data_IF_189048605264
#
_entry.id   IF_189048605264
#
_cell.length_a   1.000
_cell.length_b   1.000
_cell.length_c   1.000
_cell.angle_alpha   90.00
_cell.angle_beta   90.00
_cell.angle_gamma   90.00
#
_symmetry.space_group_name_H-M   'P 1'
#
loop_
_entity.id
_entity.type
_entity.pdbx_description
1 polymer ?
#
# COMPACT_ATOMS: atom_id res chain seq x y z
N UNK A 1 -13.42 35.95 27.60
CA UNK A 1 -12.37 35.53 26.99
C UNK A 1 -12.57 33.99 26.35
N UNK A 2 -12.77 33.21 27.06
CA UNK A 2 -13.41 31.80 26.75
C UNK A 2 -14.14 31.80 25.16
N UNK A 3 -15.43 33.07 25.11
CA UNK A 3 -15.92 32.73 23.28
C UNK A 3 -14.85 33.21 22.19
N UNK A 4 -14.24 34.24 22.39
CA UNK A 4 -13.25 34.04 21.44
C UNK A 4 -12.19 33.12 20.91
N UNK A 5 -11.25 32.07 22.13
CA UNK A 5 -11.05 31.19 21.71
C UNK A 5 -11.81 30.10 21.19
N UNK A 6 -12.82 29.92 21.69
CA UNK A 6 -13.67 28.40 20.61
C UNK A 6 -13.93 29.34 19.44
N UNK A 7 -14.72 30.62 19.11
CA UNK A 7 -14.33 30.88 17.60
C UNK A 7 -13.24 30.72 17.05
N UNK A 8 -12.31 31.22 17.86
CA UNK A 8 -10.68 30.62 16.86
C UNK A 8 -10.33 29.08 16.39
N UNK A 9 -10.99 27.90 17.59
CA UNK A 9 -10.62 26.93 17.48
C UNK A 9 -11.92 26.25 15.96
N UNK A 10 -12.51 26.90 16.46
CA UNK A 10 -14.07 27.04 15.40
C UNK A 10 -13.68 26.92 13.62
N UNK A 11 -12.38 28.76 14.14
CA UNK A 11 -12.74 28.85 12.57
C UNK A 11 -11.37 28.12 11.85
N UNK A 12 -10.34 27.82 12.38
CA UNK A 12 -9.17 26.56 12.62
C UNK A 12 -9.85 25.13 12.02
N UNK A 13 -10.63 24.61 12.75
CA UNK A 13 -10.97 23.09 12.39
C UNK A 13 -12.06 23.38 11.07
N UNK A 14 -12.49 24.86 10.60
CA UNK A 14 -13.06 25.10 9.21
C UNK A 14 -12.08 25.31 7.95
N UNK A 15 -11.29 26.07 8.26
CA UNK A 15 -9.51 25.66 7.65
C UNK A 15 -9.23 24.28 7.31
N UNK A 16 -8.81 24.08 8.48
CA UNK A 16 -7.90 22.40 8.21
C UNK A 16 -9.20 21.65 7.50
N UNK A 17 -10.74 21.25 8.00
CA UNK A 17 -11.00 20.58 6.74
C UNK A 17 -11.21 20.84 5.85
N UNK A 18 -11.63 22.22 4.81
CA UNK A 18 -11.77 22.62 4.06
C UNK A 18 -10.07 22.15 3.00
N UNK A 19 -8.60 22.47 3.74
CA UNK A 19 -7.85 22.18 2.89
C UNK A 19 -7.52 20.55 2.98
N UNK A 20 -8.37 19.30 4.46
CA UNK A 20 -8.04 17.89 3.99
C UNK A 20 -9.31 17.11 2.99
N UNK A 21 -10.39 18.42 2.63
CA UNK A 21 -11.30 18.04 1.84
C UNK A 21 -10.52 17.92 0.09
N UNK A 22 -9.59 19.74 -0.26
CA UNK A 22 -9.21 19.30 -1.16
C UNK A 22 -8.18 18.87 -1.40
N UNK A 23 -7.23 18.52 -0.33
CA UNK A 23 -5.87 17.78 -0.78
C UNK A 23 -6.65 16.23 -0.99
N UNK A 24 -7.68 15.56 -0.15
CA UNK A 24 -8.51 14.74 -0.43
C UNK A 24 -9.27 14.12 -2.07
N UNK A 25 -9.63 15.26 -2.50
CA UNK A 25 -10.52 15.55 -4.08
C UNK A 25 -9.44 15.00 -4.77
N UNK A 26 -7.76 16.47 -4.77
CA UNK A 26 -6.94 16.12 -5.66
C UNK A 26 -6.29 14.58 -5.67
N UNK A 27 -6.05 13.96 -4.59
CA UNK A 27 -5.40 12.98 -4.43
C UNK A 27 -6.51 11.91 -4.80
N UNK A 28 -7.66 11.88 -5.26
CA UNK A 28 -8.82 10.97 -5.41
C UNK A 28 -8.32 10.97 -7.15
N UNK A 29 -8.38 12.20 -7.91
CA UNK A 29 -7.83 12.60 -9.45
C UNK A 29 -6.50 11.98 -9.92
N UNK A 30 -5.41 11.70 -8.76
CA UNK A 30 -4.20 11.05 -9.08
C UNK A 30 -4.21 9.50 -9.56
N UNK A 31 -4.23 9.39 -10.62
CA UNK A 31 -4.20 7.62 -10.87
C UNK A 31 -3.30 6.54 -9.47
N UNK A 32 -3.61 5.79 -9.52
CA UNK A 32 -3.58 5.13 -8.71
C UNK A 32 -1.77 4.49 -8.88
N UNK A 33 -1.16 4.55 -10.22
CA UNK A 33 -0.28 4.13 -10.51
C UNK A 33 1.02 4.89 -10.22
N UNK A 34 0.82 6.25 -9.76
CA UNK A 34 1.95 7.79 -9.67
C UNK A 34 2.03 7.05 -8.25
N UNK A 35 0.70 6.38 -6.96
CA UNK A 35 1.18 6.76 -5.45
C UNK A 35 1.81 4.83 -5.15
N UNK A 36 1.76 4.45 -6.16
CA UNK A 36 2.57 2.99 -5.95
C UNK A 36 3.91 3.35 -5.78
N UNK A 37 4.37 2.68 -4.82
CA UNK A 37 5.80 2.64 -5.17
C UNK A 37 6.59 1.37 -5.84
N UNK A 38 7.74 2.07 -6.89
CA UNK A 38 7.92 0.76 -7.56
C UNK A 38 9.20 -0.37 -6.66
N UNK A 39 8.41 -1.70 -6.62
CA UNK A 39 9.47 -2.73 -6.25
C UNK A 39 10.19 -3.05 -6.92
N UNK A 40 10.95 -3.03 -8.41
CA UNK A 40 11.56 -3.56 -8.81
C UNK A 40 12.83 -3.47 -8.63
N UNK A 41 13.43 -4.65 -7.88
CA UNK A 41 14.68 -5.54 -7.28
C UNK A 41 14.34 -5.30 -5.95
N UNK A 42 13.09 -4.91 -5.43
CA UNK A 42 13.49 -5.03 -4.07
C UNK A 42 13.23 -6.71 -3.65
N UNK A 43 13.39 -7.05 -2.23
CA UNK A 43 13.48 -8.11 -1.84
C UNK A 43 12.43 -8.50 -0.79
N UNK A 44 11.15 -9.28 -1.26
CA UNK A 44 10.01 -9.61 -0.45
C UNK A 44 10.21 -11.25 0.30
N UNK A 45 9.82 -11.14 1.50
CA UNK A 45 9.51 -12.35 1.85
C UNK A 45 8.15 -12.28 1.88
N UNK A 46 7.81 -13.79 1.64
CA UNK A 46 6.44 -14.27 1.83
C UNK A 46 5.92 -15.55 2.01
N UNK A 47 5.63 -15.44 3.16
CA UNK A 47 5.10 -16.78 4.48
C UNK A 47 3.57 -17.39 3.49
N UNK A 48 3.54 -18.36 3.85
CA UNK A 48 3.02 -19.84 3.13
C UNK A 48 2.68 -19.31 1.26
N UNK A 49 3.66 -19.38 0.94
CA UNK A 49 3.84 -19.00 -0.32
C UNK A 49 4.02 -19.63 -1.68
N UNK A 50 3.16 -21.06 -1.22
CA UNK A 50 4.07 -22.38 -1.95
C UNK A 50 2.80 -23.02 -2.26
N UNK A 51 1.83 -22.01 -1.68
CA UNK A 51 0.04 -22.61 -1.84
C UNK A 51 -0.88 -21.27 -2.49
N UNK A 52 -2.12 -21.72 -3.19
CA UNK A 52 -3.38 -20.97 -2.80
C UNK A 52 -3.22 -19.60 -2.66
N UNK A 53 -3.38 -18.53 -2.28
CA UNK A 53 -3.52 -17.20 -2.32
C UNK A 53 -1.74 -16.61 -2.19
N UNK A 54 -0.83 -17.35 -1.55
CA UNK A 54 0.20 -16.87 -0.88
C UNK A 54 1.30 -17.23 -2.66
N UNK A 55 0.95 -18.37 -2.89
CA UNK A 55 1.69 -18.64 -4.40
C UNK A 55 1.34 -17.15 -5.52
N UNK A 56 0.02 -16.99 -5.47
CA UNK A 56 -0.41 -15.90 -6.76
C UNK A 56 0.16 -14.55 -6.35
N UNK A 57 0.10 -14.20 -4.72
CA UNK A 57 0.86 -12.74 -4.73
C UNK A 57 2.41 -13.25 -5.02
N UNK A 58 3.18 -13.99 -4.90
CA UNK A 58 4.70 -14.64 -4.65
C UNK A 58 4.64 -14.41 -6.30
N UNK A 59 3.91 -14.66 -7.06
CA UNK A 59 3.74 -14.55 -8.43
C UNK A 59 3.78 -13.21 -9.02
N UNK A 60 2.87 -12.92 -8.38
CA UNK A 60 2.77 -10.98 -8.77
C UNK A 60 3.36 -9.97 -8.44
N UNK A 61 4.20 -10.44 -7.45
CA UNK A 61 5.38 -9.97 -6.72
C UNK A 61 6.43 -10.01 -7.82
N UNK A 62 6.89 -11.54 -8.15
CA UNK A 62 7.71 -11.83 -9.07
C UNK A 62 7.70 -10.75 -10.27
N UNK A 63 6.76 -10.87 -10.92
CA UNK A 63 6.11 -9.96 -11.99
C UNK A 63 6.23 -8.80 -12.27
N UNK A 64 6.75 -7.71 -11.00
CA UNK A 64 6.30 -6.57 -11.00
C UNK A 64 8.22 -6.27 -10.33
N UNK A 65 8.88 -6.82 -10.80
CA UNK A 65 10.45 -6.99 -10.52
C UNK A 65 11.26 -7.33 -9.36
N UNK A 66 10.45 -7.30 -8.00
CA UNK A 66 11.00 -7.87 -6.42
C UNK A 66 11.66 -9.23 -6.63
N UNK A 67 12.29 -9.47 -5.99
CA UNK A 67 13.20 -10.52 -5.35
C UNK A 67 12.35 -11.34 -4.42
N UNK A 68 11.33 -12.63 -4.82
CA UNK A 68 10.71 -13.03 -4.02
C UNK A 68 11.36 -14.20 -3.09
N UNK A 69 11.02 -14.13 -1.74
CA UNK A 69 11.82 -15.40 -0.98
C UNK A 69 10.77 -15.78 -0.61
N UNK A 70 10.15 -17.32 -0.78
CA UNK A 70 9.08 -17.84 -0.18
C UNK A 70 9.18 -18.76 0.85
N UNK A 71 8.73 -18.53 2.18
CA UNK A 71 8.77 -19.11 3.19
C UNK A 71 7.33 -19.97 3.80
N UNK A 72 7.94 -21.06 3.11
CA UNK A 72 6.55 -22.49 2.76
C UNK A 72 7.19 -23.71 3.63
N UNK A 73 6.08 -24.07 4.44
CA UNK A 73 6.67 -25.68 5.27
C UNK A 73 6.24 -26.44 3.63
N UNK A 74 5.34 -26.67 3.16
CA UNK A 74 5.14 -27.52 1.76
C UNK A 74 5.89 -26.96 0.74
N UNK A 75 6.78 -27.77 0.74
CA UNK A 75 7.73 -28.05 -0.42
C UNK A 75 7.27 -27.80 -1.93
N UNK A 76 6.11 -29.06 -2.12
CA UNK A 76 5.84 -29.12 -3.17
C UNK A 76 4.70 -27.91 -4.03
N UNK A 77 4.98 -26.75 -3.14
CA UNK A 77 4.68 -25.70 -3.77
C UNK A 77 5.75 -24.70 -4.90
N UNK A 78 6.86 -24.96 -4.66
CA UNK A 78 8.39 -24.06 -4.95
C UNK A 78 8.86 -24.35 -6.08
N UNK A 79 8.39 -25.67 -6.42
CA UNK A 79 8.54 -26.73 -8.22
C UNK A 79 7.86 -26.00 -9.22
N UNK A 80 6.53 -25.51 -8.82
CA UNK A 80 5.95 -25.01 -9.88
C UNK A 80 6.41 -23.10 -9.96
N UNK A 81 7.01 -22.54 -9.49
CA UNK A 81 7.69 -21.48 -9.33
C UNK A 81 9.06 -20.65 -10.39
N UNK A 82 9.57 -22.11 -10.17
CA UNK A 82 10.56 -21.80 -11.19
C UNK A 82 10.92 -22.46 -12.81
N UNK A 83 9.73 -22.32 -13.37
CA UNK A 83 9.56 -22.80 -14.59
C UNK A 83 9.34 -21.38 -14.92
#
# INVERSE_FOLDING_TARGET
MTYLRSIGEVIIFLLLSIFAILDGIVKSFIPKRYKMKSIDGEIALVTGGGGGLGRLLSLRLANLGAIVIVWDINETGEYEMKK
#
